data_IF_797916394924
#
_entry.id   IF_797916394924
#
_cell.length_a   1.000
_cell.length_b   1.000
_cell.length_c   1.000
_cell.angle_alpha   90.00
_cell.angle_beta   90.00
_cell.angle_gamma   90.00
#
_symmetry.space_group_name_H-M   'P 1'
#
loop_
_entity.id
_entity.type
_entity.pdbx_description
1 polymer ?
#
# COMPACT_ATOMS: atom_id res chain seq x y z
N UNK A 1 -9.20 0.65 -12.46
CA UNK A 1 -8.39 1.12 -13.82
C UNK A 1 -6.88 1.71 -12.92
N UNK A 2 -7.07 2.89 -12.34
CA UNK A 2 -6.35 3.84 -11.83
C UNK A 2 -5.02 2.88 -10.86
N UNK A 3 -5.33 2.26 -10.01
CA UNK A 3 -4.46 1.53 -8.95
C UNK A 3 -4.29 0.54 -9.82
N UNK A 4 -4.61 -0.07 -10.76
CA UNK A 4 -4.39 -0.96 -11.36
C UNK A 4 -2.82 -0.96 -12.41
N UNK A 5 -2.96 0.21 -13.21
CA UNK A 5 -2.00 1.37 -13.84
C UNK A 5 -0.65 1.65 -12.82
N UNK A 6 -0.63 2.06 -11.63
CA UNK A 6 0.21 2.40 -10.31
C UNK A 6 0.62 0.85 -10.09
N UNK A 7 -0.11 -0.49 -9.55
CA UNK A 7 0.07 -1.53 -9.09
C UNK A 7 1.32 -2.49 -10.25
N UNK A 8 0.33 -2.28 -11.31
CA UNK A 8 1.54 -2.94 -12.42
C UNK A 8 2.65 -2.34 -13.18
N UNK A 9 2.31 -0.87 -12.84
CA UNK A 9 3.38 0.08 -13.28
C UNK A 9 4.49 -0.58 -12.18
N UNK A 10 4.55 -0.85 -10.99
CA UNK A 10 5.62 -1.47 -10.16
C UNK A 10 6.11 -2.12 -10.46
N UNK A 11 5.34 -3.53 -10.55
CA UNK A 11 5.31 -4.87 -10.95
C UNK A 11 6.45 -5.15 -12.02
N UNK A 12 6.31 -3.71 -12.64
CA UNK A 12 7.70 -3.93 -13.67
C UNK A 12 8.99 -3.01 -13.56
N UNK A 13 8.79 -1.96 -13.02
CA UNK A 13 9.39 -1.16 -12.54
C UNK A 13 10.52 -1.56 -11.97
N UNK A 14 9.97 -1.77 -10.51
CA UNK A 14 10.96 -2.16 -9.16
C UNK A 14 11.79 -3.16 -9.43
N UNK A 15 11.50 -4.44 -10.24
CA UNK A 15 12.24 -5.64 -10.21
C UNK A 15 13.77 -4.94 -11.75
N UNK A 16 13.19 -3.95 -12.45
CA UNK A 16 13.98 -3.36 -12.87
C UNK A 16 15.05 -1.94 -12.53
N UNK A 17 14.80 -1.88 -11.28
CA UNK A 17 14.95 -0.47 -10.82
C UNK A 17 15.20 0.61 -11.32
N UNK A 18 13.89 0.72 -11.96
CA UNK A 18 13.40 2.22 -12.48
C UNK A 18 12.84 2.68 -11.62
N UNK A 19 12.71 3.75 -11.05
CA UNK A 19 12.19 4.82 -10.70
C UNK A 19 11.01 5.34 -11.14
N UNK A 20 10.07 5.85 -10.63
CA UNK A 20 8.53 6.57 -11.02
C UNK A 20 8.09 7.34 -10.24
N UNK A 21 8.01 8.83 -10.50
CA UNK A 21 7.68 9.65 -9.42
C UNK A 21 5.65 9.66 -9.75
N UNK A 22 4.78 9.14 -8.65
CA UNK A 22 3.51 9.02 -9.09
C UNK A 22 3.21 10.83 -7.94
N UNK A 23 2.15 11.63 -8.54
CA UNK A 23 1.82 12.72 -7.63
C UNK A 23 0.85 12.16 -6.31
N UNK A 24 1.66 12.26 -5.30
CA UNK A 24 1.14 11.69 -4.42
C UNK A 24 -0.48 11.72 -3.54
N UNK A 25 -1.20 13.06 -4.61
CA UNK A 25 -2.70 12.82 -4.11
C UNK A 25 -3.09 11.84 -5.25
N UNK A 26 -2.64 11.34 -5.94
CA UNK A 26 -3.33 10.21 -6.53
C UNK A 26 -2.90 8.87 -6.17
N UNK A 27 -1.55 8.87 -5.32
CA UNK A 27 -1.51 7.79 -4.75
C UNK A 27 -2.50 7.53 -3.20
N UNK A 28 -2.66 8.57 -2.47
CA UNK A 28 -3.76 8.93 -1.91
C UNK A 28 -5.09 8.54 -1.86
N UNK A 29 -5.72 9.02 -3.43
CA UNK A 29 -6.63 8.52 -3.85
C UNK A 29 -7.02 6.90 -3.89
N UNK A 30 -5.51 6.68 -4.42
CA UNK A 30 -6.04 4.74 -4.58
C UNK A 30 -5.53 3.98 -3.43
N UNK A 31 -4.76 4.72 -2.18
CA UNK A 31 -4.87 4.23 -0.94
C UNK A 31 -6.30 4.20 -0.44
N UNK A 32 -6.94 5.70 -0.34
CA UNK A 32 -8.29 5.06 0.27
C UNK A 32 -9.21 4.56 -0.13
N UNK A 33 -9.05 4.07 -1.86
CA UNK A 33 -10.11 3.35 -2.66
C UNK A 33 -9.51 1.76 -2.07
N UNK A 34 -8.06 0.90 -2.01
CA UNK A 34 -8.46 -0.30 -1.24
C UNK A 34 -8.17 -0.07 -0.10
N UNK A 35 -8.21 0.85 0.84
CA UNK A 35 -8.65 0.40 2.17
C UNK A 35 -10.03 0.17 2.47
N UNK A 36 -10.96 0.68 1.68
CA UNK A 36 -12.26 0.91 1.44
C UNK A 36 -12.80 -0.38 0.40
N UNK A 37 -12.30 -1.25 -0.30
CA UNK A 37 -12.58 -1.94 -1.25
C UNK A 37 -12.35 -3.04 -1.62
N UNK A 38 -12.74 -4.30 -1.58
CA UNK A 38 -12.22 -5.77 -2.36
C UNK A 38 -12.19 -5.92 -3.69
N UNK A 39 -13.04 -4.96 -4.25
CA UNK A 39 -13.47 -4.81 -5.67
C UNK A 39 -12.62 -5.11 -6.67
N UNK A 40 -11.64 -5.04 -6.83
CA UNK A 40 -10.46 -5.00 -7.96
C UNK A 40 -9.45 -6.17 -7.26
N UNK A 41 -9.32 -6.56 -5.97
CA UNK A 41 -8.33 -6.99 -5.22
C UNK A 41 -8.70 -7.00 -4.24
N UNK A 42 -8.57 -8.70 -3.14
CA UNK A 42 -8.44 -8.30 -1.48
C UNK A 42 -8.02 -7.70 -1.01
N UNK A 43 -8.27 -6.28 -1.32
CA UNK A 43 -7.25 -5.53 -0.47
C UNK A 43 -7.26 -4.88 0.97
N UNK A 44 -8.78 -4.40 1.16
CA UNK A 44 -9.58 -4.00 2.12
C UNK A 44 -9.33 -5.37 3.36
N UNK A 45 -9.44 -6.71 2.55
CA UNK A 45 -9.79 -8.08 3.56
C UNK A 45 -8.25 -8.20 4.06
N UNK A 46 -6.73 -7.96 3.13
CA UNK A 46 -5.54 -8.19 3.59
C UNK A 46 -5.14 -6.99 4.28
N UNK A 47 -6.05 -6.12 5.09
CA UNK A 47 -5.65 -5.45 5.96
C UNK A 47 -6.28 -5.00 7.08
N UNK A 48 -7.11 -5.79 7.39
CA UNK A 48 -8.15 -5.76 8.23
C UNK A 48 -7.49 -6.03 9.64
N UNK A 49 -7.90 -5.00 10.66
CA UNK A 49 -7.53 -5.14 11.84
C UNK A 49 -5.97 -4.16 12.10
N UNK A 50 -5.80 -3.57 10.69
CA UNK A 50 -4.39 -2.70 10.88
C UNK A 50 -4.59 -1.32 10.76
N UNK A 51 -3.98 -0.55 11.33
CA UNK A 51 -3.46 0.92 11.45
C UNK A 51 -2.72 1.27 10.01
N UNK A 52 -3.17 1.56 8.98
CA UNK A 52 -1.96 2.44 7.82
C UNK A 52 -1.55 4.03 7.98
N UNK A 53 -0.52 4.36 8.06
CA UNK A 53 -0.30 5.45 7.80
C UNK A 53 0.92 6.13 6.95
N UNK A 54 0.65 6.69 5.89
CA UNK A 54 1.64 7.60 5.44
C UNK A 54 2.75 8.52 5.75
N UNK A 55 4.05 8.22 5.63
CA UNK A 55 5.11 8.70 5.78
C UNK A 55 5.64 10.65 4.78
N UNK A 56 4.60 10.60 3.60
CA UNK A 56 4.57 10.86 2.78
C UNK A 56 3.66 11.83 1.95
N UNK A 57 2.32 11.49 2.97
CA UNK A 57 0.54 11.70 2.05
C UNK A 57 0.05 11.91 3.80
N UNK A 58 -1.16 12.93 3.97
CA UNK A 58 -2.08 12.78 4.83
C UNK A 58 -3.08 11.04 4.80
N UNK A 59 -2.73 10.28 3.79
CA UNK A 59 -3.17 9.06 4.31
C UNK A 59 -3.05 8.03 5.54
N UNK A 60 -4.50 7.78 5.92
CA UNK A 60 -3.65 7.31 7.42
C UNK A 60 -5.77 6.66 7.38
N UNK A 61 -5.67 5.09 8.01
CA UNK A 61 -7.12 5.20 8.30
C UNK A 61 -7.00 3.39 8.84
N UNK A 62 -7.75 2.72 8.98
CA UNK A 62 -7.73 1.40 9.75
C UNK A 62 -8.00 1.80 11.39
N UNK A 63 -7.80 0.50 12.45
CA UNK A 63 -7.27 0.72 13.49
C UNK A 63 -6.58 -0.59 13.42
N UNK A 64 -5.93 -0.81 14.93
CA UNK A 64 -4.78 -2.16 15.58
C UNK A 64 -3.63 -1.27 15.08
N UNK A 65 -2.51 -2.46 14.86
CA UNK A 65 -0.98 -2.15 14.94
C UNK A 65 -0.58 -1.43 13.83
N UNK A 66 0.70 -0.39 14.04
CA UNK A 66 0.65 0.16 12.81
C UNK A 66 1.32 -0.17 11.62
N UNK A 67 1.24 0.28 10.58
CA UNK A 67 2.14 0.12 9.54
C UNK A 67 2.31 1.20 8.84
N UNK A 68 3.28 1.65 8.75
CA UNK A 68 3.83 3.09 8.38
C UNK A 68 4.41 3.24 7.37
N UNK A 69 4.79 3.64 6.47
CA UNK A 69 5.89 4.54 5.13
C UNK A 69 5.29 4.80 4.00
N UNK A 70 5.69 4.65 2.99
CA UNK A 70 5.46 5.96 1.71
C UNK A 70 4.25 5.20 1.40
N UNK A 71 3.41 6.27 0.65
CA UNK A 71 1.99 6.02 0.63
C UNK A 71 1.64 4.76 -0.55
N UNK A 72 3.10 4.84 -1.84
CA UNK A 72 2.84 3.45 -2.94
C UNK A 72 3.70 1.97 -2.06
N UNK A 73 4.33 2.27 -0.62
CA UNK A 73 4.10 1.11 -0.29
C UNK A 73 3.50 0.67 0.57
N UNK A 74 2.77 1.58 0.69
CA UNK A 74 1.82 1.08 1.47
C UNK A 74 0.13 0.18 0.32
N UNK A 75 0.00 0.77 -0.79
CA UNK A 75 -0.70 0.50 -2.12
C UNK A 75 -0.21 -0.91 -2.30
N UNK A 76 1.03 -1.35 -2.67
CA UNK A 76 1.79 -2.18 -3.09
C UNK A 76 1.45 -3.10 -1.82
N UNK A 77 1.92 -3.16 -0.58
CA UNK A 77 1.30 -3.73 -0.04
C UNK A 77 0.03 -4.75 0.76
N UNK A 78 -0.67 -3.31 0.45
CA UNK A 78 -2.07 -3.65 0.50
C UNK A 78 -2.49 -4.64 -0.79
N UNK A 79 -2.17 -4.62 -1.91
CA UNK A 79 -2.36 -5.36 -2.80
C UNK A 79 -1.68 -7.20 -3.09
N UNK A 80 -0.97 -7.26 -1.68
CA UNK A 80 -0.12 -8.05 -1.87
C UNK A 80 1.29 -8.69 -2.14
N UNK A 81 2.17 -7.12 -2.70
CA UNK A 81 3.39 -7.46 -2.76
C UNK A 81 4.10 -7.29 -2.08
N UNK A 82 4.54 -8.43 -1.40
CA UNK A 82 5.54 -8.74 -0.22
C UNK A 82 6.46 -7.61 -0.46
N UNK A 83 7.23 -7.49 -1.23
CA UNK A 83 8.66 -6.90 -1.88
C UNK A 83 8.50 -5.29 -1.08
N UNK A 84 7.61 -4.54 -0.79
CA UNK A 84 7.20 -3.43 -0.91
C UNK A 84 7.21 -3.52 1.17
N UNK A 85 7.08 -5.12 1.63
CA UNK A 85 7.34 -4.74 3.27
C UNK A 85 8.16 -4.34 3.68
N UNK A 86 9.13 -4.42 2.78
CA UNK A 86 10.88 -4.27 2.99
C UNK A 86 10.96 -2.61 3.54
N UNK A 87 9.59 -1.40 2.88
CA UNK A 87 10.08 -0.34 3.02
C UNK A 87 9.00 0.36 3.90
N UNK A 88 7.98 -0.35 4.68
CA UNK A 88 6.96 -0.74 5.97
C UNK A 88 7.93 -0.65 7.22
N UNK A 89 7.36 0.14 8.32
CA UNK A 89 7.77 0.09 9.54
C UNK A 89 7.03 -0.16 10.43
N UNK A 90 6.70 -0.54 11.92
CA UNK A 90 6.03 -0.78 13.00
C UNK A 90 4.90 -2.06 13.19
N UNK A 91 4.68 -2.66 14.04
CA UNK A 91 4.12 -3.65 14.37
C UNK A 91 3.56 -4.54 13.70
N UNK A 92 2.28 -3.33 12.92
CA UNK A 92 1.34 -4.24 12.11
C UNK A 92 2.46 -4.30 10.33
N UNK A 93 3.91 -3.96 10.25
CA UNK A 93 4.07 -4.60 9.66
C UNK A 93 4.24 -6.06 9.16
N UNK A 94 4.71 -6.35 10.16
CA UNK A 94 5.23 -7.92 10.65
C UNK A 94 3.61 -8.74 10.50
N UNK A 95 2.91 -8.38 11.25
CA UNK A 95 1.55 -9.08 11.17
C UNK A 95 0.92 -9.20 9.47
N UNK A 96 0.97 -7.83 9.12
CA UNK A 96 1.29 -7.88 7.25
C UNK A 96 2.04 -8.70 6.29
N UNK A 97 3.14 -8.89 6.84
CA UNK A 97 3.79 -10.27 6.49
C UNK A 97 3.19 -11.58 6.50
N UNK A 98 2.72 -11.45 7.10
CA UNK A 98 2.47 -13.08 7.65
C UNK A 98 0.88 -13.55 6.59
N UNK A 99 0.38 -12.18 5.96
CA UNK A 99 -1.31 -12.56 5.05
C UNK A 99 -0.54 -12.43 3.90
#
# INVERSE_FOLDING_TARGET
MLGETVVHGEDIRRPLGIRHEYPVETLTTVARYYLGSDLVVLAKGRVRGLRLEATDSDFSGGSGPLVSGPTLALIMAMTGRSRFLDDLDGDGAEILRQR
#
